data_IF_424839993604
#
_entry.id   IF_424839993604
#
_cell.length_a   1.000
_cell.length_b   1.000
_cell.length_c   1.000
_cell.angle_alpha   90.00
_cell.angle_beta   90.00
_cell.angle_gamma   90.00
#
_symmetry.space_group_name_H-M   'P 1'
#
loop_
_entity.id
_entity.type
_entity.pdbx_description
1 polymer ?
#
# COMPACT_ATOMS: atom_id res chain seq x y z
N UNK A 1 -32.42 21.87 -5.96
CA UNK A 1 -30.79 21.73 -5.61
C UNK A 1 -31.06 21.76 -4.21
N UNK A 2 -30.48 20.49 -3.15
CA UNK A 2 -30.18 20.45 -1.64
C UNK A 2 -28.91 19.37 -2.29
N UNK A 3 -27.55 20.02 -1.80
CA UNK A 3 -26.49 19.59 -1.46
C UNK A 3 -27.12 18.95 -0.13
N UNK A 4 -26.31 17.95 0.26
CA UNK A 4 -26.10 16.77 1.68
C UNK A 4 -25.64 15.69 1.46
N UNK A 5 -24.82 15.31 0.33
CA UNK A 5 -24.14 14.06 0.96
C UNK A 5 -23.47 13.93 2.36
N UNK A 6 -23.97 12.84 3.26
CA UNK A 6 -23.33 12.81 4.63
C UNK A 6 -21.56 13.44 4.78
N UNK A 7 -21.47 14.95 4.70
CA UNK A 7 -19.83 14.84 4.89
C UNK A 7 -19.85 14.13 6.46
N UNK A 8 -18.19 12.80 5.80
CA UNK A 8 -18.04 12.34 7.00
C UNK A 8 -17.79 12.96 8.51
N UNK A 9 -18.07 14.27 8.86
CA UNK A 9 -18.09 14.90 10.36
C UNK A 9 -19.46 14.65 11.12
N UNK A 10 -20.63 14.24 10.30
CA UNK A 10 -21.86 13.91 10.69
C UNK A 10 -21.64 12.45 11.44
N UNK A 11 -21.07 11.33 10.45
CA UNK A 11 -21.05 10.02 10.88
C UNK A 11 -19.97 9.99 12.04
N UNK A 12 -19.01 10.95 12.57
CA UNK A 12 -17.90 10.61 13.75
C UNK A 12 -18.59 11.09 14.99
N UNK A 13 -19.68 12.35 15.24
CA UNK A 13 -20.21 12.70 16.43
C UNK A 13 -20.98 10.92 16.59
N UNK A 14 -21.64 10.35 15.80
CA UNK A 14 -22.31 9.12 16.00
C UNK A 14 -22.13 8.26 16.65
N UNK A 15 -20.32 8.37 17.21
CA UNK A 15 -19.32 7.15 18.11
C UNK A 15 -19.22 5.92 17.37
N UNK A 16 -19.28 6.06 16.17
CA UNK A 16 -18.90 4.89 15.43
C UNK A 16 -16.89 4.98 15.64
N UNK A 17 -16.53 4.03 16.53
CA UNK A 17 -14.78 3.39 16.91
C UNK A 17 -14.82 3.18 15.57
N UNK A 18 -14.46 3.80 15.25
CA UNK A 18 -13.33 3.18 13.64
C UNK A 18 -11.78 2.71 14.28
N UNK A 19 -11.86 1.43 14.06
CA UNK A 19 -10.17 0.38 14.50
C UNK A 19 -9.40 1.37 13.72
N UNK A 20 -8.33 1.60 14.59
CA UNK A 20 -7.01 2.36 14.08
C UNK A 20 -6.78 1.29 12.92
N UNK A 21 -6.46 0.01 13.55
CA UNK A 21 -6.16 -1.00 13.25
C UNK A 21 -5.91 -1.25 11.87
N UNK A 22 -5.57 -1.41 11.04
CA UNK A 22 -4.91 -1.80 9.24
C UNK A 22 -6.21 -2.90 9.14
N UNK A 23 -7.10 -2.53 7.88
CA UNK A 23 -7.84 -3.52 7.22
C UNK A 23 -7.42 -4.82 6.96
N UNK A 24 -6.18 -5.17 6.59
CA UNK A 24 -6.13 -5.99 6.18
C UNK A 24 -5.78 -7.16 7.55
N UNK A 25 -4.69 -6.41 8.17
CA UNK A 25 -4.03 -7.62 9.17
C UNK A 25 -4.53 -7.38 10.56
N UNK A 26 -5.02 -6.38 10.88
CA UNK A 26 -6.32 -5.84 11.86
C UNK A 26 -5.14 -5.75 13.40
N UNK A 27 -3.63 -5.81 13.37
CA UNK A 27 -3.02 -5.93 14.70
C UNK A 27 -2.01 -4.58 14.65
N UNK A 28 -2.14 -3.56 13.32
CA UNK A 28 -1.22 -2.67 14.03
C UNK A 28 -1.65 -1.32 13.27
N UNK A 29 -1.65 -0.11 13.62
CA UNK A 29 -2.25 1.29 13.40
C UNK A 29 -2.08 1.57 11.60
N UNK A 30 -3.14 1.43 10.97
CA UNK A 30 -3.10 1.88 9.49
C UNK A 30 -2.70 3.04 9.58
N UNK A 31 -1.28 3.10 8.28
CA UNK A 31 -0.72 3.74 7.79
C UNK A 31 -0.56 3.35 6.25
N UNK A 32 -0.31 4.44 5.70
CA UNK A 32 -0.01 4.01 3.92
C UNK A 32 1.43 3.35 3.94
N UNK A 33 2.21 3.54 4.57
CA UNK A 33 3.67 2.91 4.61
C UNK A 33 3.23 1.20 5.33
N UNK A 34 2.68 0.85 6.50
CA UNK A 34 2.21 -0.21 6.97
C UNK A 34 1.49 -0.62 5.42
N UNK A 35 0.42 -0.38 5.30
CA UNK A 35 -0.11 -0.75 4.32
C UNK A 35 -0.14 -1.75 2.96
N UNK A 36 1.24 -0.96 2.54
CA UNK A 36 1.97 -0.97 1.36
C UNK A 36 3.41 -1.55 0.92
N UNK A 37 3.72 -2.10 2.38
CA UNK A 37 5.25 -2.19 2.76
C UNK A 37 5.38 -2.99 4.09
N UNK A 38 4.86 -2.83 5.35
CA UNK A 38 5.35 -2.98 6.68
C UNK A 38 4.30 -3.89 6.86
N UNK A 39 2.92 -4.42 6.33
CA UNK A 39 1.98 -5.19 6.69
C UNK A 39 2.50 -6.94 5.87
N UNK A 40 2.13 -7.75 6.89
CA UNK A 40 2.59 -9.09 6.63
C UNK A 40 1.70 -9.67 5.36
N UNK A 41 0.65 -8.97 4.77
CA UNK A 41 0.24 -9.41 4.06
C UNK A 41 0.79 -9.09 2.68
N UNK A 42 0.98 -7.74 2.63
CA UNK A 42 2.00 -6.83 1.98
C UNK A 42 3.48 -7.24 2.08
N UNK A 43 3.87 -7.72 2.51
CA UNK A 43 5.26 -8.31 2.25
C UNK A 43 4.79 -10.01 1.71
N UNK A 44 4.10 -10.47 1.87
CA UNK A 44 3.98 -12.04 1.41
C UNK A 44 3.40 -11.81 -0.11
N UNK A 45 2.97 -10.64 -0.39
CA UNK A 45 1.85 -10.43 -1.87
C UNK A 45 3.31 -10.21 -1.95
N UNK A 46 4.32 -9.18 -2.20
CA UNK A 46 5.90 -8.64 -2.91
C UNK A 46 6.57 -10.15 -2.95
N UNK A 47 6.79 -10.92 -1.98
CA UNK A 47 7.36 -12.36 -2.15
C UNK A 47 6.63 -13.23 -3.41
N UNK A 48 5.54 -13.40 -3.04
CA UNK A 48 4.69 -14.03 -4.39
C UNK A 48 5.16 -13.78 -5.46
N UNK A 49 4.90 -12.36 -5.70
CA UNK A 49 5.35 -12.02 -6.83
C UNK A 49 6.51 -11.72 -7.34
N UNK A 50 7.58 -12.34 -6.43
CA UNK A 50 9.27 -12.45 -7.22
C UNK A 50 9.82 -11.42 -6.79
N UNK A 51 9.38 -10.05 -6.26
CA UNK A 51 9.60 -8.62 -6.16
C UNK A 51 11.34 -8.63 -5.52
N UNK A 52 11.97 -7.54 -6.29
CA UNK A 52 13.39 -7.77 -5.86
C UNK A 52 13.23 -7.26 -4.28
N UNK A 53 14.23 -8.12 -3.85
CA UNK A 53 14.56 -8.00 -2.43
C UNK A 53 14.88 -6.53 -1.79
N UNK A 54 14.98 -5.48 -2.60
CA UNK A 54 15.01 -4.20 -2.11
C UNK A 54 13.93 -3.61 -2.06
N UNK A 55 12.54 -3.93 -2.19
CA UNK A 55 11.49 -3.90 -2.09
C UNK A 55 11.01 -4.08 -0.66
N UNK A 56 11.29 -5.28 -0.41
CA UNK A 56 11.21 -5.91 0.99
C UNK A 56 12.08 -5.72 2.23
N UNK A 57 13.54 -5.20 2.02
CA UNK A 57 14.44 -4.95 2.74
C UNK A 57 14.62 -3.30 3.72
N UNK A 58 13.91 -2.09 2.33
CA UNK A 58 13.99 -0.78 2.84
C UNK A 58 12.74 -0.42 3.33
N UNK A 59 12.59 -0.69 4.43
CA UNK A 59 11.51 -0.67 5.75
C UNK A 59 12.03 0.96 6.46
N UNK A 60 13.01 1.07 6.39
CA UNK A 60 13.68 2.96 6.84
C UNK A 60 13.55 3.88 5.94
N UNK A 61 13.28 3.24 4.81
CA UNK A 61 13.49 4.74 3.72
C UNK A 61 12.07 5.39 3.60
N UNK A 62 12.01 6.90 3.61
CA UNK A 62 10.85 7.43 3.28
C UNK A 62 10.00 6.75 1.97
N UNK A 63 8.50 6.94 2.42
CA UNK A 63 7.42 6.25 1.26
C UNK A 63 8.20 6.82 -0.17
N UNK A 64 8.12 8.09 0.01
CA UNK A 64 8.17 8.49 -1.54
C UNK A 64 9.46 8.30 -2.27
N UNK A 65 10.53 8.44 -1.18
CA UNK A 65 11.73 7.51 -2.23
C UNK A 65 12.21 6.17 -2.96
N UNK A 66 11.10 5.28 -1.99
CA UNK A 66 10.98 4.00 -2.21
C UNK A 66 9.76 4.03 -3.20
N UNK A 67 8.68 4.67 -3.05
CA UNK A 67 8.11 5.23 -4.81
C UNK A 67 8.72 4.93 -5.83
N UNK A 68 9.27 6.18 -5.83
CA UNK A 68 10.45 6.92 -6.92
C UNK A 68 11.50 5.67 -7.41
N UNK A 69 11.85 5.04 -6.60
CA UNK A 69 13.04 4.23 -7.05
C UNK A 69 12.54 2.80 -7.59
N UNK A 70 11.23 2.81 -7.25
CA UNK A 70 10.82 1.27 -7.32
C UNK A 70 9.92 1.79 -8.98
N UNK A 71 9.22 2.19 -9.47
CA UNK A 71 8.43 2.99 -10.07
C UNK A 71 9.53 3.56 -11.39
N UNK A 72 10.64 3.74 -10.76
CA UNK A 72 11.48 4.56 -11.86
C UNK A 72 12.76 3.53 -12.35
N UNK A 73 12.55 2.03 -11.76
CA UNK A 73 13.58 1.20 -11.53
C UNK A 73 13.43 0.75 -13.37
N UNK A 74 14.96 0.60 -13.65
CA UNK A 74 14.84 -0.22 -15.17
C UNK A 74 15.37 -1.53 -15.04
N UNK A 75 15.44 -2.15 -13.97
CA UNK A 75 15.57 -3.64 -13.91
C UNK A 75 14.57 -4.45 -14.12
N UNK A 76 14.85 -5.82 -14.68
CA UNK A 76 13.96 -6.21 -15.79
C UNK A 76 13.68 -7.52 -15.28
N UNK A 77 12.34 -7.65 -14.95
CA UNK A 77 11.98 -9.02 -14.28
C UNK A 77 12.39 -10.43 -15.37
N UNK A 78 11.83 -11.67 -14.71
CA UNK A 78 11.95 -13.12 -15.57
C UNK A 78 10.94 -12.81 -16.59
N UNK A 79 10.22 -12.11 -17.23
CA UNK A 79 9.29 -12.16 -18.23
C UNK A 79 9.95 -10.62 -19.20
N UNK A 80 10.97 -10.40 -19.20
CA UNK A 80 11.50 -9.01 -20.08
C UNK A 80 10.95 -8.30 -20.19
N UNK A 81 9.70 -7.66 -18.57
CA UNK A 81 9.32 -6.52 -18.54
C UNK A 81 9.73 -5.77 -17.67
N UNK A 82 9.87 -4.68 -17.30
CA UNK A 82 10.45 -3.38 -16.30
C UNK A 82 9.84 -3.39 -15.15
N UNK A 83 10.91 -3.54 -14.49
CA UNK A 83 10.01 -3.64 -12.51
C UNK A 83 9.25 -2.30 -12.84
N UNK A 84 9.70 -1.39 -12.99
CA UNK A 84 8.70 -0.10 -13.03
C UNK A 84 7.90 0.15 -13.45
N UNK A 85 7.08 -0.67 -14.75
CA UNK A 85 6.33 -0.95 -15.39
C UNK A 85 5.25 -1.90 -14.10
N UNK A 86 5.77 -3.03 -13.61
CA UNK A 86 4.95 -3.94 -12.84
C UNK A 86 4.58 -3.20 -12.04
N UNK A 87 5.66 -2.04 -11.18
CA UNK A 87 5.56 -1.93 -9.61
C UNK A 87 4.41 -1.14 -9.17
N UNK A 88 4.11 -0.27 -9.99
CA UNK A 88 2.39 0.71 -9.94
C UNK A 88 1.28 -0.18 -10.17
N UNK A 89 1.23 -1.15 -10.84
CA UNK A 89 0.13 -1.83 -10.89
C UNK A 89 0.23 -3.06 -9.97
N UNK A 90 0.86 -3.39 -9.77
CA UNK A 90 1.11 -4.01 -8.14
C UNK A 90 0.67 -3.21 -7.14
N UNK A 91 1.41 -2.12 -6.90
CA UNK A 91 0.92 -1.34 -5.70
C UNK A 91 -0.60 -1.04 -5.69
N UNK A 92 -0.64 -0.40 -6.84
CA UNK A 92 -2.55 -0.48 -7.31
C UNK A 92 -3.51 -1.18 -6.53
N UNK A 93 -2.78 -3.06 -7.08
CA UNK A 93 -4.06 -3.86 -6.74
C UNK A 93 -3.57 -4.33 -5.04
N UNK A 94 -2.48 -3.77 -4.53
CA UNK A 94 -2.66 -4.02 -2.98
C UNK A 94 -3.26 -2.90 -2.28
N UNK A 95 -3.36 -1.75 -2.71
CA UNK A 95 -4.14 -0.37 -2.23
C UNK A 95 -5.37 -1.10 -2.89
N UNK A 96 -5.85 -1.28 -3.92
CA UNK A 96 -7.54 -1.62 -4.13
C UNK A 96 -8.35 -2.92 -3.59
N UNK A 97 -7.35 -4.06 -2.33
CA UNK A 97 -7.34 -4.27 -1.89
C UNK A 97 -6.95 -4.59 -0.48
N UNK A 98 -6.99 -3.66 0.04
CA UNK A 98 -6.99 -3.43 1.38
C UNK A 98 -8.36 -3.05 1.93
#
# INVERSE_FOLDING_TARGET
MHNSVPVRNVLADRGINYSRSCSVCKNQVESLDHLLRECLFAQFFWFRMRAPQLVMTRRTQNLEDWLYENCCSKRTQQNHIPWGAIFPFALWNLWKHS
#
